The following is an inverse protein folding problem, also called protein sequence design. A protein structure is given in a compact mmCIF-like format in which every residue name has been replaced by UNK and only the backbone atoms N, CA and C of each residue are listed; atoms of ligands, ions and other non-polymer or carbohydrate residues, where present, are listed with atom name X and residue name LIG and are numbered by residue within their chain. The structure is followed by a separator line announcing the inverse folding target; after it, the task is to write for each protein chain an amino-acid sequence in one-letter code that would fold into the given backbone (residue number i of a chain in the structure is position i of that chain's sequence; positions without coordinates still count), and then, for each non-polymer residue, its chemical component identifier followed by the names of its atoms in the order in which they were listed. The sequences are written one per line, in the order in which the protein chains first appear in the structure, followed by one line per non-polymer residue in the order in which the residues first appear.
data_IF_296187522799
#
_entry.id   IF_296187522799
#
_cell.length_a   1.000
_cell.length_b   1.000
_cell.length_c   1.000
_cell.angle_alpha   90.00
_cell.angle_beta   90.00
_cell.angle_gamma   90.00
#
_symmetry.space_group_name_H-M   'P 1'
#
loop_
_entity.id
_entity.type
_entity.pdbx_description
1 polymer ?
#
# COMPACT_ATOMS: atom_id res chain seq x y z
N UNK A 1 -17.99 3.73 9.64
CA UNK A 1 -18.26 3.60 10.54
C UNK A 1 -18.24 2.68 11.36
N UNK A 2 -17.09 2.84 12.31
CA UNK A 2 -16.34 1.41 12.89
C UNK A 2 -17.30 0.44 13.42
N UNK A 3 -16.75 -0.64 13.98
CA UNK A 3 -17.65 -1.84 14.51
C UNK A 3 -17.83 -1.20 15.94
N UNK A 4 -17.06 -0.47 16.42
CA UNK A 4 -17.24 0.31 17.79
C UNK A 4 -18.51 1.21 17.95
N UNK A 5 -18.98 1.89 16.33
CA UNK A 5 -20.01 2.58 16.55
C UNK A 5 -19.96 4.07 16.82
N UNK A 6 -18.46 4.44 16.78
CA UNK A 6 -17.68 5.80 16.90
C UNK A 6 -17.67 6.36 15.61
N UNK A 7 -18.59 7.49 15.51
CA UNK A 7 -18.48 8.45 14.39
C UNK A 7 -16.54 9.01 13.92
N UNK A 8 -16.40 9.21 12.91
CA UNK A 8 -14.80 9.47 12.77
C UNK A 8 -14.77 11.20 13.14
N UNK A 9 -16.13 11.83 13.05
CA UNK A 9 -15.94 13.39 13.70
C UNK A 9 -15.40 13.55 15.28
N UNK A 10 -16.08 12.42 16.11
CA UNK A 10 -16.10 12.32 17.24
C UNK A 10 -14.99 12.05 17.35
N UNK A 11 -13.95 11.20 16.86
CA UNK A 11 -12.28 11.21 16.63
C UNK A 11 -11.39 11.95 16.58
N UNK A 12 -11.79 13.14 15.84
CA UNK A 12 -11.23 14.74 15.27
C UNK A 12 -11.53 15.61 16.11
N UNK A 13 -12.96 15.75 16.94
CA UNK A 13 -13.05 16.61 17.90
C UNK A 13 -12.75 16.46 19.25
N UNK A 14 -11.92 15.11 19.51
CA UNK A 14 -11.70 14.65 20.54
C UNK A 14 -10.21 13.89 20.90
N UNK A 15 -9.48 14.48 19.88
CA UNK A 15 -8.28 13.82 19.30
C UNK A 15 -7.17 14.32 20.62
N UNK A 16 -6.95 15.43 21.02
CA UNK A 16 -6.09 15.59 22.59
C UNK A 16 -6.68 14.93 23.48
N UNK A 17 -8.06 14.80 24.13
CA UNK A 17 -8.58 13.55 24.66
C UNK A 17 -8.29 12.62 24.46
N UNK A 18 -7.86 12.02 23.47
CA UNK A 18 -8.14 10.55 23.29
C UNK A 18 -6.61 10.08 23.28
N UNK A 19 -5.57 11.23 23.22
CA UNK A 19 -4.15 10.52 22.87
C UNK A 19 -3.75 10.57 23.86
N UNK A 20 -4.13 10.84 25.26
CA UNK A 20 -3.32 10.63 26.45
C UNK A 20 -3.62 8.48 26.63
N UNK A 21 -5.03 8.42 26.64
CA UNK A 21 -5.40 7.12 26.96
C UNK A 21 -4.73 6.02 25.88
N UNK A 22 -4.73 6.81 24.31
CA UNK A 22 -4.20 6.25 22.99
C UNK A 22 -2.49 6.00 23.15
N UNK A 23 -2.10 6.59 24.12
CA UNK A 23 -0.80 6.55 24.55
C UNK A 23 -0.58 5.67 25.44
N UNK A 24 -1.12 5.35 26.29
CA UNK A 24 -0.79 4.18 27.56
C UNK A 24 -1.30 3.12 26.62
N UNK A 25 -2.25 2.89 26.07
CA UNK A 25 -2.39 1.38 25.20
C UNK A 25 -0.91 1.31 24.38
N UNK A 26 -0.57 2.28 23.80
CA UNK A 26 0.71 2.13 22.70
C UNK A 26 1.83 1.63 23.95
N UNK A 27 2.23 1.84 24.93
CA UNK A 27 3.24 2.06 25.42
C UNK A 27 3.20 0.51 26.08
N UNK A 28 1.99 0.12 26.62
CA UNK A 28 1.54 -1.61 26.88
C UNK A 28 1.60 -2.19 26.30
N UNK A 29 1.60 -2.03 24.67
CA UNK A 29 1.34 -2.81 23.65
C UNK A 29 2.51 -3.17 23.26
N UNK A 30 3.67 -1.89 23.01
CA UNK A 30 4.10 -2.34 22.31
C UNK A 30 5.39 -3.27 22.51
N UNK A 31 5.95 -3.37 24.04
CA UNK A 31 6.40 -4.33 25.10
C UNK A 31 6.39 -5.83 24.49
N UNK A 32 5.39 -6.14 24.28
CA UNK A 32 4.22 -7.65 24.57
C UNK A 32 4.16 -7.65 23.10
N UNK A 33 4.19 -6.98 22.27
CA UNK A 33 3.80 -7.01 20.99
C UNK A 33 2.66 -7.48 20.48
N UNK A 34 1.39 -7.52 21.53
CA UNK A 34 -0.10 -8.06 21.88
C UNK A 34 -0.90 -6.41 21.31
N UNK A 35 -1.88 -6.68 20.59
CA UNK A 35 -3.16 -5.60 19.98
C UNK A 35 -3.95 -5.79 20.47
N UNK A 36 -4.59 -5.02 21.08
CA UNK A 36 -6.31 -4.80 21.36
C UNK A 36 -7.01 -5.77 20.16
N UNK A 37 -8.08 -6.45 20.60
CA UNK A 37 -8.31 -7.02 19.73
C UNK A 37 -9.63 -6.59 18.57
N UNK A 38 -10.41 -5.37 19.84
CA UNK A 38 -11.26 -4.76 19.05
C UNK A 38 -10.56 -3.81 17.56
N UNK A 39 -8.87 -3.34 18.02
CA UNK A 39 -8.58 -2.72 16.83
C UNK A 39 -8.57 -3.82 15.46
N UNK A 40 -8.34 -5.22 15.28
CA UNK A 40 -8.65 -6.30 14.11
C UNK A 40 -9.61 -6.85 14.00
N UNK A 41 -10.94 -5.54 14.22
CA UNK A 41 -12.69 -5.25 13.67
C UNK A 41 -12.52 -4.44 12.93
N UNK A 42 -13.29 -5.23 11.49
CA UNK A 42 -13.37 -3.84 10.49
C UNK A 42 -15.00 -4.02 10.05
N UNK A 43 -15.63 -2.74 9.65
CA UNK A 43 -16.85 -2.83 9.03
C UNK A 43 -16.59 -2.40 7.55
N UNK A 44 -16.68 -3.09 6.43
CA UNK A 44 -16.45 -2.88 4.74
C UNK A 44 -17.66 -1.98 4.34
N UNK A 45 -17.34 -1.04 4.41
CA UNK A 45 -18.45 -0.03 3.15
C UNK A 45 -18.12 -0.42 1.66
N UNK A 46 -18.74 -0.79 1.07
CA UNK A 46 -18.64 -0.43 -0.62
C UNK A 46 -18.78 1.24 -0.97
N UNK A 47 -17.66 1.20 -1.59
CA UNK A 47 -17.66 2.85 -2.32
C UNK A 47 -17.19 2.77 -3.42
N UNK A 48 -18.16 3.29 -4.27
CA UNK A 48 -18.22 3.68 -5.38
C UNK A 48 -17.19 4.57 -5.75
N UNK A 49 -15.42 4.18 -6.48
CA UNK A 49 -14.74 5.15 -6.40
C UNK A 49 -15.14 6.10 -8.13
N UNK A 50 -15.30 7.45 -8.00
CA UNK A 50 -15.60 8.25 -9.48
C UNK A 50 -14.16 8.88 -9.53
N UNK A 51 -13.57 8.53 -10.61
CA UNK A 51 -12.04 8.75 -11.06
C UNK A 51 -11.89 10.16 -10.85
N UNK A 52 -10.78 10.47 -10.95
CA UNK A 52 -9.71 11.94 -11.50
C UNK A 52 -8.23 11.22 -10.95
N UNK A 53 -6.89 11.36 -11.76
CA UNK A 53 -5.34 10.96 -11.36
C UNK A 53 -5.40 12.29 -12.33
N UNK A 54 -5.00 13.45 -11.40
CA UNK A 54 -4.01 14.37 -11.56
C UNK A 54 -3.37 15.25 -10.48
N UNK A 55 -2.27 14.87 -10.34
CA UNK A 55 -1.61 15.66 -9.44
C UNK A 55 -0.45 15.62 -10.18
N UNK A 56 -0.10 16.75 -10.65
CA UNK A 56 1.28 17.36 -12.21
C UNK A 56 2.73 17.17 -11.56
N UNK A 57 2.23 16.97 -10.30
CA UNK A 57 3.68 17.42 -9.40
C UNK A 57 5.09 16.18 -9.97
N UNK A 58 4.29 14.78 -10.41
CA UNK A 58 5.20 13.21 -10.68
C UNK A 58 5.59 13.67 -12.38
N UNK A 59 5.24 14.40 -12.89
CA UNK A 59 5.11 14.45 -14.83
C UNK A 59 7.16 15.41 -14.54
N UNK A 60 7.43 15.96 -13.48
CA UNK A 60 8.44 17.01 -13.94
C UNK A 60 9.56 16.28 -15.03
N UNK A 61 10.06 14.77 -14.71
CA UNK A 61 11.00 15.12 -15.64
C UNK A 61 10.52 14.49 -16.77
N UNK A 62 9.27 13.72 -16.95
CA UNK A 62 8.72 13.38 -18.50
C UNK A 62 8.73 14.72 -19.45
N UNK A 63 8.21 15.72 -18.78
CA UNK A 63 7.37 17.28 -18.77
C UNK A 63 9.16 18.11 -19.47
N UNK A 64 10.16 18.01 -18.61
CA UNK A 64 11.03 18.33 -19.64
C UNK A 64 11.80 17.61 -20.47
N UNK A 65 11.90 16.24 -21.00
CA UNK A 65 12.34 15.91 -21.53
C UNK A 65 11.53 16.22 -22.91
N UNK A 66 10.00 16.29 -22.90
CA UNK A 66 9.13 16.59 -24.03
C UNK A 66 9.16 17.94 -24.23
N UNK A 67 9.92 19.11 -23.54
CA UNK A 67 9.56 20.38 -23.80
C UNK A 67 11.06 20.76 -24.11
N UNK A 68 12.34 19.39 -23.87
CA UNK A 68 13.56 19.41 -24.78
C UNK A 68 13.48 19.16 -26.57
N UNK A 69 12.35 18.52 -26.53
CA UNK A 69 11.94 18.12 -28.32
C UNK A 69 12.69 16.15 -27.80
N UNK A 70 12.40 15.84 -27.38
CA UNK A 70 12.96 14.04 -27.28
C UNK A 70 11.68 13.50 -27.16
N UNK A 71 11.61 12.25 -27.75
CA UNK A 71 10.88 10.80 -27.78
C UNK A 71 10.61 10.40 -26.42
N UNK A 72 9.64 10.35 -25.78
CA UNK A 72 9.64 9.65 -24.37
C UNK A 72 8.12 8.75 -24.33
N UNK A 73 8.53 7.51 -23.72
CA UNK A 73 7.55 6.41 -23.39
C UNK A 73 7.21 6.73 -21.79
N UNK A 74 5.85 6.39 -21.81
CA UNK A 74 5.35 6.36 -19.80
C UNK A 74 4.24 5.39 -20.13
N UNK A 75 4.77 4.04 -19.36
CA UNK A 75 4.10 3.15 -19.00
C UNK A 75 3.47 3.05 -17.34
N UNK A 76 2.36 3.18 -17.64
CA UNK A 76 1.51 3.23 -16.06
C UNK A 76 1.03 1.37 -15.42
N UNK A 77 1.29 1.33 -14.91
CA UNK A 77 1.53 -0.05 -14.32
C UNK A 77 0.68 0.07 -13.00
N UNK A 78 -0.48 -0.72 -12.62
CA UNK A 78 -1.62 -1.46 -12.02
C UNK A 78 -1.24 -2.64 -11.27
N UNK A 79 -0.90 -2.55 -10.24
CA UNK A 79 -1.00 -4.06 -9.16
C UNK A 79 -2.16 -4.77 -9.31
N UNK A 80 -2.56 -5.83 -9.45
CA UNK A 80 -3.89 -6.71 -9.43
C UNK A 80 -3.91 -6.97 -7.58
N UNK A 81 -4.99 -6.15 -7.49
CA UNK A 81 -5.54 -5.71 -5.77
C UNK A 81 -4.18 -6.34 -5.36
N UNK A 82 -3.44 -4.83 -5.33
CA UNK A 82 -2.00 -4.90 -4.58
C UNK A 82 -2.16 -5.55 -2.91
N UNK A 83 -3.16 -4.76 -2.19
CA UNK A 83 -3.58 -4.84 -0.88
C UNK A 83 -3.43 -6.33 -0.25
N UNK A 84 -4.64 -7.02 -0.86
CA UNK A 84 -5.03 -8.25 -0.61
C UNK A 84 -3.88 -9.22 -1.16
N UNK A 85 -2.89 -8.90 -1.84
CA UNK A 85 -1.83 -9.71 -2.36
C UNK A 85 -0.42 -9.93 -1.66
N UNK A 86 0.02 -9.02 -0.81
CA UNK A 86 0.54 -8.40 -0.15
C UNK A 86 0.97 -10.37 0.82
N UNK A 87 2.56 -10.82 0.79
CA UNK A 87 2.36 -11.42 1.31
C UNK A 87 2.83 -11.54 3.19
N UNK A 88 2.47 -11.51 4.38
CA UNK A 88 2.75 -10.95 5.47
C UNK A 88 4.37 -11.91 5.52
N UNK A 89 4.66 -12.82 5.40
CA UNK A 89 6.18 -12.91 5.09
C UNK A 89 7.43 -12.49 4.77
N UNK A 90 6.68 -11.79 3.74
CA UNK A 90 7.49 -11.28 2.72
C UNK A 90 7.91 -9.98 3.32
N UNK A 91 6.42 -9.72 3.77
CA UNK A 91 6.12 -8.18 4.49
C UNK A 91 6.93 -7.88 5.66
N UNK A 92 7.37 -8.96 6.62
CA UNK A 92 8.13 -8.71 7.94
C UNK A 92 9.25 -9.30 7.71
N UNK A 93 9.61 -10.03 6.86
CA UNK A 93 10.91 -10.04 6.03
C UNK A 93 11.55 -8.42 5.13
N UNK A 94 11.03 -8.25 4.81
CA UNK A 94 11.36 -6.75 4.59
C UNK A 94 12.04 -5.35 5.32
N UNK A 95 10.73 -5.72 6.46
CA UNK A 95 10.45 -4.87 7.80
C UNK A 95 11.77 -4.96 8.58
N UNK A 96 12.38 -6.15 8.37
CA UNK A 96 13.50 -6.88 9.47
C UNK A 96 14.70 -6.65 9.06
N UNK A 97 14.84 -6.40 7.38
CA UNK A 97 15.65 -6.10 6.57
C UNK A 97 16.23 -4.29 6.62
N UNK A 98 14.46 -3.70 6.80
CA UNK A 98 15.22 -2.02 7.40
C UNK A 98 15.46 -1.97 8.57
N UNK A 99 16.10 -2.96 9.11
CA UNK A 99 16.44 -3.00 10.84
C UNK A 99 15.65 -2.53 12.09
N UNK A 100 13.86 -3.04 11.73
CA UNK A 100 13.12 -3.24 12.79
C UNK A 100 13.46 -4.16 13.83
N UNK A 101 13.34 -4.05 15.01
CA UNK A 101 13.44 -4.95 16.18
C UNK A 101 12.45 -5.90 16.11
N UNK A 102 12.76 -6.57 16.92
CA UNK A 102 12.15 -7.73 17.10
C UNK A 102 10.86 -7.69 18.24
N UNK A 103 10.14 -6.63 19.03
CA UNK A 103 9.30 -6.26 19.47
C UNK A 103 8.14 -5.93 18.26
N UNK A 104 8.63 -4.51 17.32
CA UNK A 104 8.00 -3.95 16.53
C UNK A 104 7.17 -4.88 15.32
N UNK A 105 8.79 -6.14 15.00
CA UNK A 105 8.25 -7.27 14.17
C UNK A 105 7.16 -7.83 14.83
N UNK A 106 7.15 -8.22 15.93
CA UNK A 106 6.14 -9.20 17.06
C UNK A 106 4.60 -8.53 16.61
N UNK A 107 4.94 -7.33 16.76
CA UNK A 107 3.11 -6.22 16.99
C UNK A 107 3.21 -5.99 15.61
N UNK A 108 3.72 -5.97 15.11
CA UNK A 108 2.91 -5.51 12.86
C UNK A 108 2.27 -6.99 13.10
N UNK A 109 3.52 -8.24 12.90
CA UNK A 109 2.53 -9.29 12.62
C UNK A 109 1.55 -9.66 13.43
N UNK A 110 1.12 -9.17 14.79
CA UNK A 110 0.00 -9.50 15.95
C UNK A 110 -1.12 -8.11 14.96
N UNK A 111 -0.59 -7.33 15.01
CA UNK A 111 -1.90 -6.57 14.27
C UNK A 111 -2.24 -6.98 12.52
N UNK A 112 -1.00 -7.78 11.92
CA UNK A 112 -1.74 -8.49 10.41
C UNK A 112 -2.26 -9.79 10.54
N UNK A 113 -1.97 -10.31 12.07
CA UNK A 113 -3.00 -11.35 12.42
C UNK A 113 -4.68 -11.54 13.15
N UNK A 114 -5.42 -12.78 12.62
CA UNK A 114 -6.18 -13.04 13.41
C UNK A 114 -7.95 -11.91 12.85
N UNK A 115 -7.55 -11.23 11.79
CA UNK A 115 -8.27 -10.11 11.73
C UNK A 115 -9.71 -10.78 11.10
N UNK A 116 -10.86 -10.00 11.64
CA UNK A 116 -11.89 -10.21 11.29
C UNK A 116 -12.64 -9.30 10.11
N UNK A 117 -13.95 -9.29 9.23
CA UNK A 117 -14.54 -8.41 8.56
C UNK A 117 -15.95 -8.55 8.38
N UNK A 118 -16.76 -7.78 8.00
CA UNK A 118 -17.99 -8.02 7.82
C UNK A 118 -18.22 -6.68 6.52
N UNK A 119 -19.42 -6.64 6.34
CA UNK A 119 -19.87 -5.81 5.18
C UNK A 119 -21.07 -5.17 5.76
N UNK A 120 -21.11 -4.13 5.42
CA UNK A 120 -22.35 -3.20 5.84
C UNK A 120 -22.69 -2.58 4.52
N UNK A 121 -24.25 -2.60 4.32
CA UNK A 121 -24.73 -2.18 3.49
C UNK A 121 -26.52 -1.80 3.52
N UNK A 122 -26.37 -0.08 3.64
CA UNK A 122 -28.04 0.12 4.19
C UNK A 122 -28.58 -0.52 5.52
N UNK A 123 -27.51 -0.61 6.60
CA UNK A 123 -27.94 -0.94 7.87
C UNK A 123 -27.61 -2.55 8.01
N UNK A 124 -27.70 -2.86 7.07
CA UNK A 124 -27.82 -4.53 7.12
C UNK A 124 -26.05 -5.03 6.84
N UNK A 125 -26.04 -5.94 8.47
CA UNK A 125 -24.56 -6.03 8.73
C UNK A 125 -24.26 -7.40 8.27
N UNK A 126 -23.25 -8.09 7.13
CA UNK A 126 -23.03 -9.71 7.09
C UNK A 126 -22.46 -10.36 8.37
N UNK A 127 -22.88 -11.98 8.51
CA UNK A 127 -21.64 -12.36 9.20
C UNK A 127 -20.10 -12.16 9.22
N UNK A 128 -19.77 -12.21 10.51
CA UNK A 128 -18.09 -11.99 10.51
C UNK A 128 -17.58 -13.05 9.37
N UNK A 129 -16.55 -12.88 8.57
CA UNK A 129 -15.69 -13.27 7.53
C UNK A 129 -14.56 -13.37 8.31
N UNK A 130 -13.81 -14.68 8.32
CA UNK A 130 -12.25 -14.88 8.46
C UNK A 130 -11.86 -13.94 7.39
N UNK A 131 -11.32 -13.41 7.84
CA UNK A 131 -10.37 -12.35 6.10
C UNK A 131 -9.05 -13.47 5.48
N UNK A 132 -9.26 -14.22 4.46
CA UNK A 132 -8.16 -15.02 4.34
C UNK A 132 -6.70 -14.71 3.95
N UNK A 133 -6.68 -13.46 3.31
CA UNK A 133 -5.39 -12.75 3.33
C UNK A 133 -6.24 -11.37 2.50
N UNK A 134 -6.05 -10.06 3.63
CA UNK A 134 -6.16 -8.50 3.29
C UNK A 134 -5.24 -7.63 4.39
N UNK A 135 -4.22 -7.37 3.65
CA UNK A 135 -4.14 -6.06 3.81
C UNK A 135 -4.50 -5.10 3.05
N UNK A 136 -5.22 -3.96 4.27
CA UNK A 136 -5.38 -2.62 3.53
C UNK A 136 -6.47 -2.83 2.86
N UNK A 137 -7.48 -2.45 3.67
CA UNK A 137 -8.77 -1.59 3.44
C UNK A 137 -8.72 -0.53 3.89
N UNK A 138 -9.33 0.25 2.86
CA UNK A 138 -9.41 2.52 2.85
C UNK A 138 -9.55 2.71 4.71
N UNK A 139 -8.49 2.85 4.88
CA UNK A 139 -8.94 3.84 6.84
C UNK A 139 -7.68 2.91 7.45
N UNK A 140 -6.95 2.13 7.44
CA UNK A 140 -5.97 1.53 8.28
C UNK A 140 -5.16 2.99 8.31
N UNK A 141 -4.20 3.70 8.75
CA UNK A 141 -3.27 4.22 9.11
C UNK A 141 -1.78 3.84 9.16
N UNK A 142 -1.69 2.68 9.64
CA UNK A 142 -0.42 1.76 9.39
C UNK A 142 -0.22 1.44 7.73
N UNK A 143 -1.40 1.59 6.77
CA UNK A 143 -1.04 0.63 5.88
C UNK A 143 -0.76 1.00 4.46
N UNK A 144 -0.92 2.20 4.41
CA UNK A 144 -0.16 2.66 2.83
C UNK A 144 1.53 2.76 3.44
N UNK A 145 1.85 2.71 5.04
CA UNK A 145 3.11 2.95 5.61
C UNK A 145 4.12 1.66 5.09
N UNK A 146 3.14 0.49 5.35
CA UNK A 146 3.69 -0.56 5.05
C UNK A 146 4.03 -1.71 3.95
N UNK A 147 2.69 -0.27 2.66
CA UNK A 147 2.86 -0.45 1.54
C UNK A 147 4.27 -0.10 1.03
N UNK A 148 3.98 1.02 1.29
CA UNK A 148 5.35 1.82 0.70
C UNK A 148 6.73 0.98 1.13
N UNK A 149 6.89 0.80 2.09
CA UNK A 149 7.87 -0.03 2.88
C UNK A 149 8.18 -1.38 2.07
N UNK A 150 6.76 -2.15 2.19
CA UNK A 150 7.08 -3.05 0.61
C UNK A 150 7.49 -2.87 -0.60
N UNK A 151 7.03 -1.67 -1.23
CA UNK A 151 7.23 -1.45 -2.69
C UNK A 151 8.86 -0.92 -2.75
N UNK A 152 9.73 -0.86 -1.61
CA UNK A 152 10.85 0.36 -1.50
C UNK A 152 12.07 -0.20 -2.59
N UNK A 153 11.79 -1.61 -2.70
CA UNK A 153 12.84 -2.26 -3.37
C UNK A 153 13.04 -2.09 -4.68
N UNK A 154 11.63 -1.63 -5.15
CA UNK A 154 10.97 -2.04 -6.46
C UNK A 154 11.68 -1.36 -7.69
N UNK A 155 12.77 -0.52 -6.98
CA UNK A 155 13.19 0.30 -7.95
C UNK A 155 14.73 0.25 -7.87
N UNK A 156 15.24 -0.52 -7.29
CA UNK A 156 16.67 -0.66 -7.05
C UNK A 156 17.72 -1.15 -8.01
N UNK A 157 17.27 -1.58 -9.53
CA UNK A 157 17.56 -2.34 -10.60
C UNK A 157 16.88 -1.35 -11.98
N UNK A 158 16.49 -0.26 -11.88
CA UNK A 158 15.51 0.08 -12.63
C UNK A 158 16.19 1.54 -13.13
N UNK A 159 16.52 1.61 -14.60
CA UNK A 159 17.51 2.50 -15.11
C UNK A 159 16.67 4.07 -15.64
N UNK A 160 15.14 3.33 -15.73
CA UNK A 160 13.88 4.54 -16.27
C UNK A 160 13.59 5.27 -15.12
N UNK A 161 13.07 6.06 -15.60
CA UNK A 161 12.44 7.53 -14.16
C UNK A 161 11.09 5.98 -13.93
N UNK A 162 11.15 6.46 -12.38
CA UNK A 162 10.37 5.69 -12.26
C UNK A 162 9.02 6.89 -11.23
N UNK A 163 8.04 7.00 -10.70
CA UNK A 163 7.27 7.20 -9.46
C UNK A 163 6.42 6.31 -8.93
N UNK A 164 6.66 6.24 -7.85
CA UNK A 164 5.95 4.78 -6.66
C UNK A 164 4.93 5.82 -6.20
N UNK A 165 3.65 5.65 -6.12
CA UNK A 165 2.54 5.76 -4.71
C UNK A 165 1.60 4.79 -4.66
N UNK A 166 1.78 4.53 -3.60
CA UNK A 166 1.03 3.08 -3.57
C UNK A 166 0.82 2.43 -4.37
N UNK A 167 -0.44 2.11 -4.97
CA UNK A 167 -1.15 1.29 -6.05
C UNK A 167 -0.20 1.81 -7.27
N UNK A 168 0.03 3.17 -7.56
CA UNK A 168 -0.17 3.96 -8.72
C UNK A 168 1.82 3.51 -8.87
N UNK A 169 1.92 2.94 -9.90
CA UNK A 169 3.29 3.05 -10.36
C UNK A 169 3.23 3.32 -11.96
N UNK A 170 4.30 4.82 -12.08
CA UNK A 170 4.91 4.64 -13.46
C UNK A 170 5.96 4.71 -13.87
N UNK A 171 6.27 4.41 -15.14
CA UNK A 171 7.86 4.19 -15.43
C UNK A 171 7.81 5.17 -16.65
N UNK A 172 8.73 5.75 -17.01
CA UNK A 172 9.07 6.07 -18.40
C UNK A 172 10.22 6.16 -18.50
N UNK A 173 10.73 6.80 -19.81
CA UNK A 173 11.87 6.64 -20.21
C UNK A 173 12.12 7.44 -21.32
N UNK A 174 13.18 8.22 -21.81
CA UNK A 174 13.54 8.69 -22.70
C UNK A 174 13.75 7.43 -24.15
N UNK A 175 13.66 7.27 -25.13
CA UNK A 175 12.68 6.35 -26.01
C UNK A 175 13.85 6.92 -27.80
N UNK A 176 14.84 7.82 -28.06
CA UNK A 176 15.48 8.28 -29.54
C UNK A 176 16.19 6.95 -29.93
N UNK A 177 16.29 6.37 -28.90
CA UNK A 177 17.40 5.12 -29.57
C UNK A 177 16.79 3.49 -29.54
N UNK A 178 17.10 2.68 -30.19
CA UNK A 178 16.92 1.30 -30.26
C UNK A 178 17.41 0.79 -28.69
N UNK A 179 18.80 1.23 -28.28
CA UNK A 179 18.98 1.17 -27.18
C UNK A 179 18.47 1.53 -25.73
N UNK A 180 17.28 2.91 -25.84
CA UNK A 180 17.01 3.39 -25.06
C UNK A 180 15.76 2.16 -24.88
N UNK A 181 15.32 2.17 -26.12
CA UNK A 181 13.92 1.32 -25.99
C UNK A 181 13.95 -0.41 -25.34
N UNK A 182 15.12 -1.00 -25.72
CA UNK A 182 16.01 -1.96 -24.87
C UNK A 182 15.78 -1.49 -23.34
N UNK A 183 16.29 -0.62 -23.03
CA UNK A 183 16.76 -0.49 -21.51
C UNK A 183 15.15 -0.63 -20.66
N UNK A 184 14.31 0.12 -21.48
CA UNK A 184 12.80 0.26 -20.94
C UNK A 184 12.15 -0.88 -20.71
N UNK A 185 12.25 -1.93 -21.65
CA UNK A 185 12.00 -2.71 -22.14
C UNK A 185 12.62 -4.18 -20.80
N UNK A 186 14.32 -4.06 -20.48
CA UNK A 186 14.73 -4.65 -19.36
C UNK A 186 14.44 -4.42 -17.96
N UNK A 187 14.10 -3.03 -18.20
CA UNK A 187 13.13 -2.35 -16.70
C UNK A 187 11.96 -3.23 -16.43
N UNK A 188 11.03 -3.32 -17.52
CA UNK A 188 9.68 -3.80 -17.49
C UNK A 188 9.82 -5.52 -16.61
N UNK A 189 11.05 -6.02 -17.10
CA UNK A 189 10.94 -7.21 -17.16
C UNK A 189 11.88 -7.79 -15.76
N UNK A 190 12.28 -6.56 -15.65
CA UNK A 190 12.95 -6.53 -14.06
C UNK A 190 11.54 -6.45 -12.94
N UNK A 191 10.64 -5.66 -13.29
CA UNK A 191 9.67 -5.58 -12.36
C UNK A 191 8.42 -6.33 -12.44
N UNK A 192 8.17 -7.19 -13.77
CA UNK A 192 7.85 -8.57 -13.59
C UNK A 192 8.47 -9.42 -12.62
N UNK A 193 9.23 -9.77 -13.20
CA UNK A 193 9.96 -10.77 -12.04
C UNK A 193 10.09 -10.30 -10.57
N UNK A 194 10.40 -9.04 -10.11
CA UNK A 194 10.73 -8.64 -8.57
C UNK A 194 8.95 -9.33 -8.24
N UNK A 195 7.79 -8.71 -8.97
CA UNK A 195 6.74 -8.89 -8.71
C UNK A 195 6.11 -10.63 -8.43
N UNK A 196 6.98 -11.07 -9.22
CA UNK A 196 6.67 -12.89 -9.00
C UNK A 196 7.13 -12.99 -7.84
N UNK A 197 8.36 -12.64 -7.87
CA UNK A 197 9.34 -12.87 -6.58
C UNK A 197 8.46 -13.04 -4.73
N UNK A 198 7.47 -11.16 -5.15
CA UNK A 198 6.88 -10.68 -3.74
C UNK A 198 5.64 -11.41 -4.02
N UNK A 199 5.12 -12.56 -5.02
CA UNK A 199 4.15 -13.04 -4.72
C UNK A 199 2.86 -11.98 -5.68
N UNK A 200 3.46 -10.42 -6.04
CA UNK A 200 2.33 -10.10 -6.83
C UNK A 200 2.09 -10.33 -8.23
N UNK A 201 0.70 -9.48 -8.94
CA UNK A 201 0.41 -9.54 -10.06
C UNK A 201 -0.16 -8.71 -10.51
N UNK A 202 0.78 -8.05 -11.74
CA UNK A 202 0.41 -6.90 -12.40
C UNK A 202 -1.34 -6.84 -13.24
N UNK A 203 -1.87 -5.74 -13.28
CA UNK A 203 -2.93 -6.07 -13.94
C UNK A 203 -2.83 -5.95 -15.34
N UNK A 204 -2.80 -6.90 -16.41
CA UNK A 204 -2.69 -6.37 -17.83
C UNK A 204 -4.07 -5.54 -18.80
N UNK A 205 -5.00 -5.93 -17.80
CA UNK A 205 -6.32 -5.16 -18.61
C UNK A 205 -6.43 -3.37 -18.38
N UNK A 206 -4.92 -3.28 -17.34
CA UNK A 206 -5.13 -1.85 -17.15
C UNK A 206 -3.82 -1.42 -17.41
N UNK A 207 -3.02 -1.85 -17.27
CA UNK A 207 -1.41 -1.78 -17.93
C UNK A 207 -1.52 -1.42 -19.21
#
# INVERSE_FOLDING_TARGET
MGPDGIRPRVMRELADELAKPLSIIYNQSWPTGEVPEDWKLANVTPIHKKGGKEDASDYRPVTRLVDAGRAVDVVYLDFSKAFDTVSHGTLLAKLAAHGLDRSTLCWVRNWLDGRAQRVVVNCAVSSWGQSPVVFLHQGSVLGPALFNIFIDDMDEAIKSFISKFVDDTQLGARVDRLEDRRALQGDLEWLDQWAESNKMKFNKSKC
#
